data_IF_647824340246
#
_entry.id   IF_647824340246
#
_cell.length_a   1.000
_cell.length_b   1.000
_cell.length_c   1.000
_cell.angle_alpha   90.00
_cell.angle_beta   90.00
_cell.angle_gamma   90.00
#
_symmetry.space_group_name_H-M   'P 1'
#
loop_
_entity.id
_entity.type
_entity.pdbx_description
1 polymer ?
#
# COMPACT_ATOMS: atom_id res chain seq x y z
N UNK A 1 4.39 10.31 -15.96
CA UNK A 1 4.23 9.01 -15.54
C UNK A 1 3.13 8.08 -16.52
N UNK A 2 3.48 7.06 -17.61
CA UNK A 2 2.68 6.44 -18.01
C UNK A 2 1.93 5.47 -17.38
N UNK A 3 0.24 5.92 -17.74
CA UNK A 3 -0.87 5.17 -17.32
C UNK A 3 -0.28 3.50 -16.62
N UNK A 4 0.18 2.84 -17.81
CA UNK A 4 0.85 1.35 -17.31
C UNK A 4 2.05 1.39 -16.12
N UNK A 5 2.55 2.86 -15.65
CA UNK A 5 3.15 2.70 -14.50
C UNK A 5 2.28 2.44 -13.69
N UNK A 6 1.58 3.66 -13.54
CA UNK A 6 0.54 4.17 -12.22
C UNK A 6 -0.36 2.70 -12.20
N UNK A 7 -0.58 1.43 -12.88
CA UNK A 7 -1.32 0.26 -13.06
C UNK A 7 -0.41 -0.77 -12.07
N UNK A 8 0.87 -0.90 -12.72
CA UNK A 8 1.90 -1.55 -12.16
C UNK A 8 1.70 -1.05 -10.47
N UNK A 9 2.28 0.31 -10.60
CA UNK A 9 2.79 0.65 -8.74
C UNK A 9 1.38 0.48 -7.86
N UNK A 10 0.15 0.57 -8.44
CA UNK A 10 -0.70 -0.08 -7.85
C UNK A 10 -1.12 -1.43 -7.23
N UNK A 11 -0.68 -2.46 -8.19
CA UNK A 11 -0.95 -3.85 -8.02
C UNK A 11 0.01 -4.26 -7.13
N UNK A 12 1.29 -3.66 -7.32
CA UNK A 12 2.36 -3.98 -6.43
C UNK A 12 2.01 -3.58 -5.26
N UNK A 13 1.79 -2.57 -5.07
CA UNK A 13 1.71 -1.93 -3.72
C UNK A 13 0.17 -2.40 -3.22
N UNK A 14 -0.43 -3.36 -3.64
CA UNK A 14 -1.77 -4.05 -3.42
C UNK A 14 -1.39 -5.47 -2.83
N UNK A 15 -0.61 -5.98 -3.62
CA UNK A 15 0.40 -7.11 -3.50
C UNK A 15 1.00 -7.30 -1.95
N UNK A 16 1.70 -6.33 -1.98
CA UNK A 16 2.30 -6.12 -0.93
C UNK A 16 1.62 -5.69 0.76
N UNK A 17 0.45 -4.96 0.69
CA UNK A 17 -0.14 -4.58 1.49
C UNK A 17 -1.12 -6.07 2.01
N UNK A 18 -1.34 -7.03 1.29
CA UNK A 18 -2.36 -8.53 1.34
C UNK A 18 -0.94 -9.01 2.02
N UNK A 19 0.31 -8.96 1.29
CA UNK A 19 1.26 -9.77 2.45
C UNK A 19 1.05 -9.45 3.31
N UNK A 20 1.58 -8.01 3.80
CA UNK A 20 1.88 -7.26 5.31
C UNK A 20 0.68 -8.00 6.17
N UNK A 21 -0.61 -7.71 5.51
CA UNK A 21 -1.72 -8.12 6.49
C UNK A 21 -1.56 -9.43 6.95
N UNK A 22 -1.13 -10.72 5.91
CA UNK A 22 -1.01 -11.99 6.17
C UNK A 22 -0.14 -12.12 7.19
N UNK A 23 1.26 -11.09 7.31
CA UNK A 23 1.79 -11.36 7.94
C UNK A 23 1.73 -11.01 9.74
N UNK A 24 0.46 -9.69 9.33
CA UNK A 24 0.39 -9.12 10.96
C UNK A 24 -0.62 -10.59 11.61
N UNK A 25 -1.53 -10.96 10.86
CA UNK A 25 -2.46 -11.65 11.68
C UNK A 25 -1.80 -13.25 11.71
N UNK A 26 -0.90 -13.77 11.21
CA UNK A 26 -0.06 -14.96 11.35
C UNK A 26 -0.02 -14.86 12.74
N UNK A 27 1.13 -13.50 13.09
CA UNK A 27 1.80 -13.21 13.90
C UNK A 27 0.79 -12.70 14.97
N UNK A 28 -0.09 -12.37 15.20
CA UNK A 28 -1.04 -12.07 16.26
C UNK A 28 -1.49 -12.87 16.45
N UNK A 29 -1.88 -14.91 16.17
CA UNK A 29 -2.30 -15.31 16.51
C UNK A 29 -1.20 -16.58 17.15
N UNK A 30 0.04 -16.24 16.51
CA UNK A 30 0.78 -16.75 17.68
C UNK A 30 1.56 -16.24 18.66
N UNK A 31 1.07 -15.18 19.00
CA UNK A 31 1.02 -14.69 20.22
C UNK A 31 1.96 -13.84 20.82
N UNK A 32 3.34 -13.59 19.96
CA UNK A 32 4.68 -13.52 20.85
C UNK A 32 4.92 -12.29 19.94
N UNK A 33 5.09 -12.12 18.49
CA UNK A 33 5.81 -11.41 17.50
C UNK A 33 5.47 -10.10 17.48
N UNK A 34 5.50 -9.07 18.55
CA UNK A 34 4.76 -7.74 18.38
C UNK A 34 6.11 -7.29 17.10
N UNK A 35 7.28 -7.05 17.13
CA UNK A 35 8.34 -6.59 16.26
C UNK A 35 7.79 -6.95 14.79
N UNK A 36 7.13 -8.07 14.17
CA UNK A 36 7.10 -9.03 12.98
C UNK A 36 5.79 -7.82 12.49
N UNK A 37 4.94 -7.84 13.24
CA UNK A 37 3.41 -7.03 13.43
C UNK A 37 3.73 -5.74 13.28
N UNK A 38 5.01 -4.93 13.78
CA UNK A 38 5.09 -3.36 13.70
C UNK A 38 6.10 -3.02 12.34
N UNK A 39 6.85 -4.50 11.96
CA UNK A 39 7.20 -4.16 10.10
C UNK A 39 5.94 -4.20 9.20
N UNK A 40 5.33 -5.39 9.64
CA UNK A 40 4.07 -5.44 8.57
C UNK A 40 3.13 -4.08 8.59
N UNK A 41 2.83 -3.32 10.03
CA UNK A 41 2.18 -2.62 9.90
C UNK A 41 2.92 -1.34 9.21
N UNK A 42 4.05 -0.94 8.95
CA UNK A 42 4.88 0.15 8.91
C UNK A 42 5.16 -0.10 7.11
N UNK A 43 4.98 -1.31 6.73
CA UNK A 43 5.05 -1.78 5.34
C UNK A 43 3.56 -1.32 4.66
N UNK A 44 2.84 -1.48 5.59
CA UNK A 44 0.77 -1.23 5.13
C UNK A 44 0.96 0.10 5.30
N UNK A 45 1.03 0.60 6.02
CA UNK A 45 0.85 2.24 6.04
C UNK A 45 1.67 3.40 4.96
N UNK A 46 2.84 2.78 4.67
CA UNK A 46 3.88 3.31 3.14
C UNK A 46 3.18 3.17 2.02
N UNK A 47 2.21 1.94 2.15
CA UNK A 47 1.52 1.45 0.43
C UNK A 47 0.79 2.14 0.69
N UNK A 48 -0.34 2.04 1.47
CA UNK A 48 -1.36 3.04 1.86
C UNK A 48 -0.91 4.57 1.54
N UNK A 49 -0.44 5.24 2.03
CA UNK A 49 0.39 6.82 1.49
C UNK A 49 0.32 6.52 0.28
N UNK A 50 1.14 6.06 -0.27
CA UNK A 50 1.89 5.73 -1.78
C UNK A 50 0.46 5.97 -2.84
N UNK A 51 -0.40 4.85 -2.03
CA UNK A 51 -1.66 4.85 -3.06
C UNK A 51 -2.64 6.03 -3.04
N UNK A 52 -2.52 6.54 -2.16
CA UNK A 52 -2.92 7.96 -1.84
C UNK A 52 -2.78 9.24 -2.41
N UNK A 53 -1.11 9.13 -2.21
CA UNK A 53 -0.35 10.43 -2.99
C UNK A 53 -0.36 10.10 -4.64
N UNK A 54 -0.71 8.89 -5.15
CA UNK A 54 -0.74 8.63 -6.58
C UNK A 54 -2.43 8.82 -7.09
N UNK A 55 -3.52 8.41 -6.29
CA UNK A 55 -4.32 9.07 -6.39
C UNK A 55 -4.69 10.58 -6.70
N UNK A 56 -4.31 11.01 -5.50
CA UNK A 56 -4.81 12.61 -5.39
C UNK A 56 -3.58 13.09 -6.68
N UNK A 57 -2.79 13.13 -7.31
CA UNK A 57 -2.03 13.49 -8.48
C UNK A 57 -3.12 13.12 -9.73
N UNK A 58 -3.59 11.89 -9.75
CA UNK A 58 -4.25 11.41 -10.93
C UNK A 58 -5.77 12.55 -10.36
N UNK A 59 -6.34 12.46 -9.89
CA UNK A 59 -7.24 13.71 -9.57
C UNK A 59 -7.29 14.75 -10.66
N UNK A 60 -5.84 16.07 -9.89
CA UNK A 60 -5.85 16.76 -9.88
C UNK A 60 -5.57 17.22 -11.49
N UNK A 61 -5.18 15.95 -11.98
CA UNK A 61 -4.70 15.69 -13.52
C UNK A 61 -5.98 16.16 -14.60
N UNK A 62 -7.26 15.42 -13.96
CA UNK A 62 -8.41 15.57 -14.81
C UNK A 62 -9.00 16.48 -14.30
N UNK A 63 -9.06 17.53 -13.18
CA UNK A 63 -9.80 18.80 -12.87
C UNK A 63 -8.92 19.99 -13.99
N UNK A 64 -7.55 19.44 -14.58
CA UNK A 64 -6.97 20.72 -15.03
C UNK A 64 -7.07 20.40 -16.90
N UNK A 65 -7.71 19.15 -16.81
CA UNK A 65 -8.20 18.78 -18.49
C UNK A 65 -9.52 19.15 -19.35
N UNK A 66 -10.27 20.04 -18.26
CA UNK A 66 -11.93 20.57 -18.17
C UNK A 66 -11.26 21.95 -18.72
#
# INVERSE_FOLDING_TARGET
MTKRFMLFNTIFHGIILVLAFFIVTVYALDGFQVFYMAIGTLIAANSIFRIFKGMKHLRLRKDQAV
#
